data_IF_111027775887
#
_entry.id   IF_111027775887
#
_cell.length_a   1.000
_cell.length_b   1.000
_cell.length_c   1.000
_cell.angle_alpha   90.00
_cell.angle_beta   90.00
_cell.angle_gamma   90.00
#
_symmetry.space_group_name_H-M   'P 1'
#
loop_
_entity.id
_entity.type
_entity.pdbx_description
1 polymer ?
#
# COMPACT_ATOMS: atom_id res chain seq x y z
N UNK A 1 2.98 1.51 -3.18
CA UNK A 1 2.94 0.59 -4.46
C UNK A 1 2.39 -0.38 -4.93
N UNK A 2 1.93 -0.66 -5.97
CA UNK A 2 1.21 -1.77 -6.51
C UNK A 2 2.26 -2.49 -7.79
N UNK A 3 1.97 -3.69 -7.21
CA UNK A 3 3.11 -4.67 -8.07
C UNK A 3 1.88 -5.59 -9.32
N UNK A 4 2.45 -5.71 -10.03
CA UNK A 4 1.79 -7.11 -11.24
C UNK A 4 2.31 -8.26 -10.83
N UNK A 5 1.66 -9.02 -11.54
CA UNK A 5 1.33 -10.24 -11.26
C UNK A 5 2.59 -11.34 -11.48
N UNK A 6 3.55 -10.80 -12.55
CA UNK A 6 4.92 -11.72 -12.57
C UNK A 6 6.22 -10.53 -12.55
N UNK A 7 6.35 -10.88 -11.10
CA UNK A 7 7.75 -9.87 -10.51
C UNK A 7 8.08 -11.49 -10.20
N UNK A 8 9.45 -11.18 -10.25
CA UNK A 8 10.61 -11.63 -9.24
C UNK A 8 10.25 -11.71 -8.13
N UNK A 9 10.12 -12.16 -6.91
CA UNK A 9 10.25 -12.04 -5.77
C UNK A 9 10.85 -13.08 -4.55
N UNK A 10 11.58 -12.73 -3.62
CA UNK A 10 11.63 -13.73 -3.01
C UNK A 10 10.94 -13.22 -1.22
N UNK A 11 9.71 -14.61 -1.16
CA UNK A 11 9.64 -14.48 0.27
C UNK A 11 10.71 -14.18 1.48
N UNK A 12 10.44 -13.27 2.21
CA UNK A 12 11.36 -13.49 3.52
C UNK A 12 10.79 -14.19 4.38
N UNK A 13 9.50 -14.89 4.47
CA UNK A 13 8.86 -15.79 5.65
C UNK A 13 8.65 -17.27 4.29
N UNK A 14 8.75 -18.15 5.23
CA UNK A 14 8.95 -19.63 4.55
C UNK A 14 7.22 -20.16 4.12
N UNK A 15 6.23 -18.91 3.35
CA UNK A 15 4.82 -19.26 3.34
C UNK A 15 4.85 -18.98 1.76
N UNK A 16 4.99 -18.25 0.96
CA UNK A 16 4.87 -18.13 -0.29
C UNK A 16 6.46 -18.91 -1.43
N UNK A 17 6.12 -19.91 -1.74
CA UNK A 17 7.36 -19.96 -2.89
C UNK A 17 7.54 -19.21 -3.82
N UNK A 18 9.37 -19.01 -4.07
CA UNK A 18 9.86 -18.58 -5.29
C UNK A 18 8.80 -18.55 -6.70
N UNK A 19 9.02 -17.43 -7.33
CA UNK A 19 8.35 -17.92 -8.48
C UNK A 19 6.60 -18.03 -8.03
N UNK A 20 5.80 -18.24 -7.34
CA UNK A 20 4.59 -18.09 -7.19
C UNK A 20 3.88 -16.39 -7.35
N UNK A 21 2.62 -16.72 -7.73
CA UNK A 21 2.02 -15.36 -8.03
C UNK A 21 1.84 -14.84 -6.34
N UNK A 22 2.54 -13.34 -5.99
CA UNK A 22 1.85 -13.37 -4.58
C UNK A 22 0.94 -12.88 -4.00
N UNK A 23 0.09 -12.38 -4.97
CA UNK A 23 -1.34 -12.21 -5.19
C UNK A 23 -2.29 -13.30 -4.42
N UNK A 24 -2.06 -14.20 -5.12
CA UNK A 24 -2.34 -15.96 -5.10
C UNK A 24 -2.49 -16.36 -3.92
N UNK A 25 -1.06 -16.38 -3.68
CA UNK A 25 0.29 -16.66 -2.38
C UNK A 25 -0.61 -16.21 -0.84
N UNK A 26 -0.62 -14.99 -1.37
CA UNK A 26 -1.28 -14.03 0.07
C UNK A 26 -3.28 -14.86 0.48
N UNK A 27 -3.92 -14.05 -0.66
CA UNK A 27 -5.16 -14.71 -1.08
C UNK A 27 -5.32 -16.42 -0.18
N UNK A 28 -4.92 -17.17 -1.03
CA UNK A 28 -4.83 -19.02 -0.70
C UNK A 28 -4.24 -18.55 1.11
N UNK A 29 -3.22 -18.21 1.63
CA UNK A 29 -2.95 -18.42 2.74
C UNK A 29 -3.90 -17.59 3.66
N UNK A 30 -4.61 -16.55 3.46
CA UNK A 30 -6.55 -16.25 4.23
C UNK A 30 -6.99 -17.20 4.17
N UNK A 31 -6.89 -18.35 3.09
CA UNK A 31 -8.15 -18.86 2.83
C UNK A 31 -7.95 -20.44 3.90
N UNK A 32 -6.37 -20.40 3.98
CA UNK A 32 -6.32 -21.55 5.31
C UNK A 32 -6.11 -22.00 6.31
N UNK A 33 -5.99 -20.83 7.03
CA UNK A 33 -5.97 -20.25 8.94
C UNK A 33 -6.95 -19.43 8.99
N UNK A 34 -7.40 -18.97 10.38
CA UNK A 34 -8.10 -17.86 10.50
C UNK A 34 -7.51 -16.98 10.41
N UNK A 35 -7.72 -15.55 10.15
CA UNK A 35 -7.03 -14.58 10.13
C UNK A 35 -6.37 -14.11 11.59
N UNK A 36 -6.83 -14.50 12.88
CA UNK A 36 -6.11 -14.27 13.87
C UNK A 36 -4.42 -14.69 13.77
N UNK A 37 -4.22 -15.82 12.79
CA UNK A 37 -2.84 -16.60 12.91
C UNK A 37 -2.37 -15.84 11.49
N UNK A 38 -2.70 -15.86 10.87
CA UNK A 38 -2.18 -15.26 9.21
C UNK A 38 -1.81 -14.10 9.40
N UNK A 39 -2.65 -13.27 10.20
CA UNK A 39 -2.99 -11.68 10.13
C UNK A 39 -3.19 -11.21 8.62
N UNK A 40 -4.12 -11.85 7.76
CA UNK A 40 -4.49 -11.53 6.48
C UNK A 40 -5.88 -11.43 7.19
N UNK A 41 -6.61 -10.01 6.49
CA UNK A 41 -8.35 -10.38 6.82
C UNK A 41 -8.86 -9.63 5.58
N UNK A 42 -9.10 -10.52 5.16
CA UNK A 42 -10.42 -10.30 4.21
C UNK A 42 -11.95 -9.46 4.08
N UNK A 43 -11.51 -8.06 3.43
CA UNK A 43 -12.65 -6.77 3.89
C UNK A 43 -13.51 -7.07 3.02
N UNK A 44 -14.70 -8.02 3.30
CA UNK A 44 -15.39 -8.21 2.43
C UNK A 44 -16.61 -8.35 3.40
N UNK A 45 -17.62 -8.22 2.91
CA UNK A 45 -19.19 -7.62 4.04
C UNK A 45 -19.10 -8.48 5.18
N UNK A 46 -18.68 -10.05 5.87
CA UNK A 46 -18.72 -10.84 6.66
C UNK A 46 -18.02 -10.29 7.69
N UNK A 47 -16.88 -8.88 7.19
CA UNK A 47 -15.81 -8.72 8.24
C UNK A 47 -16.17 -7.42 9.59
N UNK A 48 -16.54 -7.59 10.55
CA UNK A 48 -17.17 -6.61 11.40
C UNK A 48 -16.50 -5.27 11.19
N UNK A 49 -16.29 -4.03 11.05
CA UNK A 49 -15.80 -3.00 11.03
C UNK A 49 -14.69 -3.43 9.65
N UNK A 50 -15.27 -3.94 8.95
CA UNK A 50 -13.99 -3.95 7.74
C UNK A 50 -14.13 -2.85 6.43
N UNK A 51 -13.73 -2.93 6.20
CA UNK A 51 -13.81 -1.54 4.65
C UNK A 51 -14.50 -2.01 3.42
N UNK A 52 -15.03 -3.56 3.15
CA UNK A 52 -16.01 -3.94 2.04
C UNK A 52 -15.57 -3.70 0.92
N UNK A 53 -14.40 -3.49 0.75
CA UNK A 53 -13.62 -3.12 -0.86
C UNK A 53 -13.57 -4.46 -1.25
N UNK A 54 -13.36 -6.09 -1.06
CA UNK A 54 -12.99 -7.15 -1.24
C UNK A 54 -11.92 -7.46 -1.02
N UNK A 55 -10.99 -6.78 -0.45
CA UNK A 55 -9.41 -6.67 -0.16
C UNK A 55 -8.91 -7.27 0.84
N UNK A 56 -7.61 -8.02 0.73
CA UNK A 56 -7.14 -8.94 1.98
C UNK A 56 -5.60 -8.16 1.91
N UNK A 57 -5.95 -7.70 3.61
CA UNK A 57 -4.93 -6.67 3.92
C UNK A 57 -4.25 -7.37 5.36
N UNK A 58 -3.16 -7.38 5.55
CA UNK A 58 -2.83 -7.85 6.62
C UNK A 58 -3.02 -6.73 8.04
N UNK A 59 -2.81 -6.89 9.26
CA UNK A 59 -3.46 -6.15 10.14
C UNK A 59 -2.82 -6.74 11.57
N UNK A 60 -2.18 -5.69 12.39
CA UNK A 60 -1.69 -5.61 13.68
C UNK A 60 -0.33 -5.36 13.87
N UNK A 61 0.12 -5.26 15.17
CA UNK A 61 1.35 -4.31 15.33
C UNK A 61 2.68 -4.71 14.12
N UNK A 62 3.52 -3.58 14.17
CA UNK A 62 4.58 -4.02 13.15
C UNK A 62 5.40 -5.44 13.64
N UNK A 63 6.01 -5.60 14.76
CA UNK A 63 6.57 -6.13 15.29
C UNK A 63 5.79 -8.09 15.23
N UNK A 64 4.80 -7.64 15.30
CA UNK A 64 4.28 -9.11 15.26
C UNK A 64 3.30 -9.55 13.69
N UNK A 65 3.56 -8.66 12.83
CA UNK A 65 3.18 -8.98 11.39
C UNK A 65 4.40 -9.34 10.34
N UNK A 66 4.21 -10.96 10.00
CA UNK A 66 5.63 -11.15 9.03
C UNK A 66 5.01 -10.98 7.65
N UNK A 67 5.06 -9.41 7.51
CA UNK A 67 4.23 -9.34 5.96
C UNK A 67 6.03 -8.66 4.90
N UNK A 68 7.37 -9.24 5.29
CA UNK A 68 8.07 -8.49 4.10
C UNK A 68 8.20 -9.32 2.56
N UNK A 69 8.86 -8.41 2.29
CA UNK A 69 9.24 -9.27 0.89
C UNK A 69 10.39 -8.83 0.18
N UNK A 70 11.29 -9.53 -0.44
CA UNK A 70 12.19 -8.64 -0.96
C UNK A 70 12.23 -8.71 -2.52
N UNK A 71 11.77 -7.77 -3.00
CA UNK A 71 11.53 -7.19 -4.35
C UNK A 71 12.52 -6.84 -5.43
N UNK A 72 13.02 -7.35 -6.38
CA UNK A 72 13.69 -7.51 -7.08
C UNK A 72 15.23 -7.60 -7.41
N UNK A 73 15.79 -8.34 -6.10
CA UNK A 73 16.53 -8.81 -5.56
C UNK A 73 16.60 -10.54 -5.28
N UNK A 74 17.80 -11.39 -5.29
CA UNK A 74 17.99 -12.66 -4.86
C UNK A 74 18.68 -12.76 -3.46
N UNK A 75 19.10 -12.07 -3.43
CA UNK A 75 20.28 -11.98 -2.60
C UNK A 75 19.50 -12.18 -1.26
N UNK A 76 20.24 -12.66 -0.26
CA UNK A 76 19.86 -13.14 1.15
C UNK A 76 21.38 -13.05 2.36
N UNK A 77 20.78 -11.94 3.13
CA UNK A 77 19.71 -11.42 3.24
C UNK A 77 19.48 -10.26 2.14
N UNK A 78 18.24 -9.75 2.37
CA UNK A 78 17.23 -9.22 1.25
C UNK A 78 17.87 -7.52 1.38
N UNK A 79 18.44 -6.97 0.55
CA UNK A 79 19.08 -5.16 0.58
C UNK A 79 18.15 -4.65 0.79
N UNK A 80 18.31 -3.67 1.90
CA UNK A 80 17.12 -2.57 1.92
C UNK A 80 16.53 -2.20 1.37
N UNK A 81 17.37 -1.79 0.23
CA UNK A 81 16.83 -1.28 -1.14
C UNK A 81 15.60 -1.66 -1.73
N UNK A 82 15.54 -3.20 -1.23
CA UNK A 82 14.87 -3.87 -2.03
C UNK A 82 13.92 -4.52 -1.02
N UNK A 83 13.75 -4.64 0.31
CA UNK A 83 12.90 -4.78 1.16
C UNK A 83 11.44 -3.97 1.36
N UNK A 84 10.39 -4.81 0.97
CA UNK A 84 9.44 -4.29 1.33
C UNK A 84 8.17 -4.98 2.27
N UNK A 85 7.53 -4.05 3.04
CA UNK A 85 6.20 -4.38 3.28
C UNK A 85 4.93 -4.51 2.50
N UNK A 86 4.39 -6.01 2.45
CA UNK A 86 3.24 -5.84 1.91
C UNK A 86 1.37 -5.41 2.92
N UNK A 87 1.18 -4.39 2.45
CA UNK A 87 -0.04 -3.90 3.19
C UNK A 87 -1.34 -4.63 2.44
N UNK A 88 -1.34 -5.31 1.55
CA UNK A 88 -2.74 -6.10 0.77
C UNK A 88 -2.82 -6.76 -0.22
N UNK A 89 -4.03 -7.31 -0.73
CA UNK A 89 -3.71 -7.64 -1.90
C UNK A 89 -4.93 -6.94 -2.77
N UNK A 90 -5.23 -6.43 -3.65
CA UNK A 90 -6.19 -4.80 -4.07
C UNK A 90 -6.94 -5.52 -5.53
N UNK A 91 -7.69 -6.32 -5.85
CA UNK A 91 -7.89 -7.51 -7.12
C UNK A 91 -6.71 -8.31 -7.13
N UNK A 92 -6.21 -8.20 -7.99
CA UNK A 92 -4.89 -8.40 -8.68
C UNK A 92 -3.42 -8.27 -8.21
N UNK A 93 -3.94 -6.94 -7.96
CA UNK A 93 -2.40 -6.05 -7.50
C UNK A 93 -1.83 -5.91 -5.94
N UNK A 94 -0.68 -6.46 -5.35
CA UNK A 94 -0.37 -6.80 -4.21
C UNK A 94 0.49 -5.12 -4.22
N UNK A 95 -0.32 -4.25 -3.11
CA UNK A 95 -0.18 -3.13 -2.24
C UNK A 95 1.41 -3.30 -1.40
N UNK A 96 2.31 -2.37 -1.47
CA UNK A 96 3.29 -2.72 -0.77
C UNK A 96 4.33 -1.08 -0.26
N UNK A 97 4.78 -1.37 0.83
CA UNK A 97 5.42 -0.03 1.07
C UNK A 97 6.67 -0.28 1.42
N UNK A 98 7.91 0.82 1.36
CA UNK A 98 9.54 0.14 1.80
C UNK A 98 9.93 0.05 3.29
N UNK A 99 9.88 -1.32 3.79
CA UNK A 99 10.23 -1.44 4.84
C UNK A 99 11.23 -0.60 5.51
N UNK A 100 11.67 0.33 5.09
CA UNK A 100 13.15 1.57 5.71
C UNK A 100 12.08 2.70 4.78
N UNK A 101 12.08 3.69 6.05
CA UNK A 101 12.00 5.16 5.20
C UNK A 101 13.14 5.76 4.20
N UNK A 102 12.54 6.64 3.56
CA UNK A 102 13.47 7.16 2.32
C UNK A 102 13.81 8.36 2.74
N UNK A 103 13.47 8.60 3.83
CA UNK A 103 13.71 10.34 4.45
C UNK A 103 12.77 11.33 5.07
N UNK A 104 12.80 12.14 5.50
CA UNK A 104 11.67 13.12 5.59
C UNK A 104 11.79 14.10 4.61
N UNK A 105 10.95 14.19 3.92
CA UNK A 105 10.70 15.31 2.69
C UNK A 105 8.89 16.32 2.90
N UNK A 106 9.83 17.69 2.33
CA UNK A 106 8.26 18.38 2.28
C UNK A 106 7.00 18.11 1.44
N UNK A 107 6.15 17.88 1.78
CA UNK A 107 4.89 17.90 0.50
C UNK A 107 5.44 18.61 -1.04
N UNK A 108 5.16 20.07 -0.20
CA UNK A 108 5.58 21.27 -1.28
C UNK A 108 6.42 22.06 -1.23
N UNK A 109 7.57 22.49 -2.47
CA UNK A 109 8.57 22.94 -1.92
C UNK A 109 8.26 24.78 -1.70
N UNK A 110 6.99 24.80 -2.63
CA UNK A 110 6.51 26.26 -2.95
C UNK A 110 4.57 26.51 -1.69
N UNK A 111 4.85 25.47 -0.80
CA UNK A 111 3.08 25.32 0.17
C UNK A 111 2.28 25.45 -0.84
N UNK A 112 2.05 24.55 -2.04
CA UNK A 112 1.17 24.11 -2.22
C UNK A 112 0.65 23.18 -1.39
N UNK A 113 -0.78 22.90 -1.42
CA UNK A 113 -1.86 21.94 -0.78
C UNK A 113 -2.26 20.84 -2.07
N UNK A 114 -1.89 21.31 -3.26
CA UNK A 114 -2.39 20.28 -4.27
C UNK A 114 -1.13 19.11 -4.85
N UNK A 115 -1.89 18.10 -4.42
CA UNK A 115 -0.85 17.22 -4.77
C UNK A 115 -0.40 16.73 -6.24
N UNK A 116 -1.19 17.12 -7.69
CA UNK A 116 -0.76 16.71 -8.76
C UNK A 116 0.37 17.53 -8.92
N UNK A 117 0.83 18.59 -8.61
CA UNK A 117 1.69 19.56 -8.52
C UNK A 117 2.79 19.83 -7.74
N UNK A 118 2.20 19.01 -6.26
CA UNK A 118 3.26 18.70 -5.04
C UNK A 118 4.51 18.14 -5.70
N UNK A 119 5.86 18.98 -4.78
CA UNK A 119 7.40 18.40 -5.60
C UNK A 119 7.73 17.25 -4.43
N UNK A 120 6.79 16.03 -3.88
CA UNK A 120 6.68 15.01 -3.61
C UNK A 120 6.18 14.37 -4.53
N UNK A 121 5.19 14.50 -4.92
CA UNK A 121 4.48 13.74 -6.09
C UNK A 121 5.72 13.55 -7.57
N UNK A 122 5.63 14.31 -7.71
CA UNK A 122 7.17 14.66 -8.75
C UNK A 122 8.54 13.96 -8.43
N UNK A 123 8.90 14.03 -7.53
CA UNK A 123 10.19 13.11 -7.23
C UNK A 123 9.67 11.91 -6.98
N UNK A 124 8.48 11.50 -6.48
CA UNK A 124 8.00 10.24 -6.05
C UNK A 124 8.30 9.41 -7.72
N UNK A 125 7.25 10.31 -8.55
CA UNK A 125 7.12 9.30 -9.65
C UNK A 125 8.46 9.89 -10.95
N UNK A 126 8.86 10.35 -10.50
CA UNK A 126 10.43 10.64 -11.29
C UNK A 126 11.67 10.46 -10.45
N UNK A 127 12.34 10.82 -9.89
CA UNK A 127 13.66 10.54 -9.34
C UNK A 127 13.54 8.93 -8.60
N UNK A 128 12.50 9.01 -7.97
CA UNK A 128 12.50 7.95 -6.85
C UNK A 128 12.31 7.01 -7.96
N UNK A 129 11.18 6.57 -9.10
CA UNK A 129 10.79 6.11 -9.08
C UNK A 129 11.99 5.24 -10.15
N UNK A 130 12.78 6.39 -10.73
CA UNK A 130 14.13 5.83 -11.90
C UNK A 130 15.06 5.08 -11.03
N UNK A 131 15.15 5.41 -9.92
CA UNK A 131 16.13 4.92 -8.56
C UNK A 131 15.36 3.40 -8.45
N UNK A 132 14.62 2.83 -8.42
CA UNK A 132 14.16 1.65 -8.21
C UNK A 132 14.86 0.65 -9.83
N UNK A 133 15.22 1.54 -10.50
CA UNK A 133 15.73 0.62 -11.39
C UNK A 133 15.02 -0.47 -12.36
N UNK A 134 15.12 -2.12 -12.58
CA UNK A 134 14.39 -2.75 -13.06
C UNK A 134 13.01 -3.01 -12.25
N UNK A 135 12.76 -2.68 -11.33
CA UNK A 135 11.62 -2.81 -10.30
C UNK A 135 10.67 -1.72 -10.99
N UNK A 136 11.08 -0.60 -11.39
CA UNK A 136 9.99 0.22 -11.79
C UNK A 136 9.05 0.08 -12.79
N UNK A 137 9.49 -1.19 -13.71
CA UNK A 137 8.77 -1.89 -14.90
C UNK A 137 7.53 -2.64 -14.23
N UNK A 138 7.93 -3.20 -13.15
CA UNK A 138 7.03 -4.49 -12.93
C UNK A 138 6.18 -3.27 -11.54
N UNK A 139 6.19 -1.91 -11.52
CA UNK A 139 4.94 -0.80 -10.48
C UNK A 139 3.80 -1.09 -11.87
N UNK A 140 2.63 -1.95 -11.34
CA UNK A 140 1.50 -0.76 -12.22
C UNK A 140 1.26 0.24 -11.93
N UNK A 141 1.04 1.07 -13.04
CA UNK A 141 0.21 1.98 -12.67
C UNK A 141 -1.03 2.19 -12.58
N UNK A 142 -1.81 3.20 -11.99
CA UNK A 142 -2.78 3.18 -11.27
C UNK A 142 -3.11 4.46 -10.81
N UNK A 143 -4.21 4.22 -9.87
CA UNK A 143 -5.25 5.43 -9.57
C UNK A 143 -4.95 5.85 -8.20
N UNK A 144 -4.63 6.62 -7.69
CA UNK A 144 -4.37 7.34 -6.32
C UNK A 144 -5.13 8.14 -6.07
N UNK A 145 -5.74 7.78 -4.68
CA UNK A 145 -6.64 9.14 -3.84
C UNK A 145 -5.64 9.66 -2.97
N UNK A 146 -6.07 11.10 -3.27
CA UNK A 146 -5.37 12.16 -2.05
C UNK A 146 -5.52 12.80 -1.36
N UNK A 147 -5.41 13.13 0.15
CA UNK A 147 -6.41 13.84 0.80
C UNK A 147 -7.92 13.10 1.55
N UNK A 148 -8.82 13.68 1.64
CA UNK A 148 -10.46 13.32 1.98
C UNK A 148 -10.26 13.16 4.03
N UNK A 149 -9.35 13.20 4.13
CA UNK A 149 -9.46 12.88 6.02
C UNK A 149 -8.62 14.09 6.02
N UNK A 150 -9.22 14.74 7.46
CA UNK A 150 -8.64 16.30 8.37
C UNK A 150 -8.37 15.16 9.50
N UNK A 151 -6.95 16.58 10.12
CA UNK A 151 -6.30 15.37 11.58
C UNK A 151 -7.37 15.22 12.40
N UNK A 152 -8.18 16.47 12.33
CA UNK A 152 -9.59 15.61 13.62
C UNK A 152 -10.02 14.41 13.23
N UNK A 153 -10.18 13.98 12.38
CA UNK A 153 -11.23 12.77 12.12
C UNK A 153 -10.46 11.87 11.78
N UNK A 154 -8.95 11.41 11.57
CA UNK A 154 -8.05 10.76 11.58
C UNK A 154 -8.22 9.69 12.90
N UNK A 155 -7.83 10.43 13.80
CA UNK A 155 -7.68 9.74 15.63
C UNK A 155 -8.79 9.27 16.02
N UNK A 156 -10.10 9.59 15.14
CA UNK A 156 -11.75 8.94 15.63
C UNK A 156 -12.62 8.27 14.89
N UNK A 157 -11.89 8.14 13.52
CA UNK A 157 -12.85 7.27 12.73
C UNK A 157 -12.62 5.83 12.72
N UNK A 158 -13.17 5.07 12.30
CA UNK A 158 -13.13 3.41 12.22
C UNK A 158 -12.10 3.64 10.35
N UNK A 159 -11.43 2.70 10.30
CA UNK A 159 -10.59 2.32 9.04
C UNK A 159 -11.96 2.52 7.84
N UNK A 160 -13.13 1.80 8.01
CA UNK A 160 -14.37 2.15 7.16
C UNK A 160 -14.55 3.71 6.57
N UNK A 161 -14.23 4.10 7.70
CA UNK A 161 -15.22 5.86 7.72
C UNK A 161 -13.82 6.47 6.96
N UNK A 162 -12.78 6.35 7.39
CA UNK A 162 -11.45 7.01 6.56
C UNK A 162 -11.79 6.47 5.20
N UNK A 163 -11.90 5.00 4.59
CA UNK A 163 -11.71 5.02 3.16
C UNK A 163 -12.72 5.51 2.23
N UNK A 164 -14.13 5.48 3.47
CA UNK A 164 -15.09 6.87 2.64
C UNK A 164 -14.77 7.51 2.05
N UNK A 165 -14.04 8.82 3.43
CA UNK A 165 -13.91 9.33 3.39
C UNK A 165 -12.47 10.16 1.73
N UNK A 166 -11.36 8.54 1.51
CA UNK A 166 -10.40 8.88 0.70
C UNK A 166 -10.72 8.14 -0.33
N UNK A 167 -11.46 6.94 -0.97
CA UNK A 167 -11.53 6.46 -1.71
C UNK A 167 -12.81 6.65 -2.03
N UNK A 168 -14.13 6.28 -1.62
CA UNK A 168 -15.37 6.67 -2.27
C UNK A 168 -15.89 7.89 -2.75
N UNK A 169 -16.06 8.66 -1.89
CA UNK A 169 -15.96 9.92 -1.78
C UNK A 169 -15.08 10.72 -1.38
N UNK A 170 -14.10 10.97 -1.97
CA UNK A 170 -13.05 11.81 -1.82
C UNK A 170 -13.60 12.97 -1.37
N UNK A 171 -14.27 13.62 0.08
CA UNK A 171 -14.63 15.33 0.11
C UNK A 171 -16.09 15.24 0.28
N UNK A 172 -17.39 14.04 0.97
CA UNK A 172 -18.54 14.83 1.44
C UNK A 172 -18.33 15.99 2.49
N UNK A 173 -18.28 17.11 2.01
CA UNK A 173 -18.60 18.34 2.94
C UNK A 173 -17.49 18.48 4.22
N UNK A 174 -15.92 18.22 4.19
CA UNK A 174 -14.84 18.42 4.76
C UNK A 174 -14.14 19.40 3.78
N UNK A 175 -13.22 20.26 4.66
CA UNK A 175 -12.66 21.59 3.84
C UNK A 175 -11.56 21.12 3.12
N UNK A 176 -11.31 19.22 3.41
CA UNK A 176 -10.30 18.74 2.30
C UNK A 176 -10.42 18.06 1.63
N UNK A 177 -10.19 18.93 0.10
CA UNK A 177 -10.60 18.12 -1.09
C UNK A 177 -9.49 17.34 -1.37
N UNK A 178 -10.56 15.75 -1.42
CA UNK A 178 -9.58 15.11 -2.01
C UNK A 178 -9.24 15.00 -3.33
N UNK A 179 -8.17 14.63 -3.76
CA UNK A 179 -7.79 14.47 -5.20
C UNK A 179 -7.54 13.38 -5.77
N UNK A 180 -7.82 13.33 -7.37
CA UNK A 180 -7.74 11.67 -7.81
C UNK A 180 -6.44 11.64 -8.75
N UNK A 181 -5.64 11.29 -8.77
CA UNK A 181 -4.29 11.36 -9.24
C UNK A 181 -4.18 10.19 -10.17
N UNK A 182 -4.44 10.19 -11.91
CA UNK A 182 -4.66 9.16 -12.48
C UNK A 182 -3.12 8.98 -13.19
N UNK A 183 -2.67 7.25 -13.47
CA UNK A 183 -1.50 7.01 -14.21
C UNK A 183 -0.53 7.41 -13.59
N UNK A 184 -0.39 6.87 -12.40
CA UNK A 184 0.41 7.57 -11.65
C UNK A 184 1.23 5.55 -10.72
N UNK A 185 2.64 5.52 -10.77
CA UNK A 185 3.14 4.02 -10.13
C UNK A 185 2.91 4.44 -8.74
N UNK A 186 3.42 5.64 -7.87
CA UNK A 186 3.53 5.92 -7.10
C UNK A 186 2.86 6.24 -6.17
N UNK A 187 2.27 6.09 -4.95
CA UNK A 187 1.29 7.24 -4.29
C UNK A 187 1.23 7.00 -2.97
N UNK A 188 0.85 8.07 -2.00
CA UNK A 188 0.37 7.96 -0.66
C UNK A 188 0.26 6.61 0.06
N UNK A 189 0.64 6.24 1.26
CA UNK A 189 -0.18 5.41 1.59
C UNK A 189 -1.62 5.47 2.21
N UNK A 190 -2.76 5.09 2.50
CA UNK A 190 -4.28 5.78 2.84
C UNK A 190 -4.67 5.73 4.33
N UNK A 191 -4.71 6.66 5.27
CA UNK A 191 -5.10 6.47 6.29
C UNK A 191 -5.79 4.87 6.76
N UNK A 192 -6.63 4.86 6.00
CA UNK A 192 -7.55 3.27 6.00
C UNK A 192 -6.42 2.07 5.94
N UNK A 193 -4.83 2.27 4.79
CA UNK A 193 -4.08 0.90 5.49
C UNK A 193 -3.46 0.93 6.21
N UNK A 194 -3.67 1.73 7.49
CA UNK A 194 -2.82 2.34 8.76
C UNK A 194 -3.40 1.77 9.90
N UNK A 195 -4.93 1.51 9.88
CA UNK A 195 -6.12 1.33 10.84
C UNK A 195 -6.64 -0.28 10.70
#
# INVERSE_FOLDING_TARGET
VMIQKEMIYQVVSDVCTNGENLATCITTLAGKSSASLTKIYHHDGSLENGINDNSYRYAGASESVNNYVCLGSTENPCPDANLFRIIGVFGDQVKVIRAKSIGEMAWDSNDSNTWSTASLNTYLNGEYLTSLGTLSDRIATTTWKVGGNTENNIAKNPAKTAYQNEVVQPNPGTTSNGETEDNKKIGLMYVSDYM
#
